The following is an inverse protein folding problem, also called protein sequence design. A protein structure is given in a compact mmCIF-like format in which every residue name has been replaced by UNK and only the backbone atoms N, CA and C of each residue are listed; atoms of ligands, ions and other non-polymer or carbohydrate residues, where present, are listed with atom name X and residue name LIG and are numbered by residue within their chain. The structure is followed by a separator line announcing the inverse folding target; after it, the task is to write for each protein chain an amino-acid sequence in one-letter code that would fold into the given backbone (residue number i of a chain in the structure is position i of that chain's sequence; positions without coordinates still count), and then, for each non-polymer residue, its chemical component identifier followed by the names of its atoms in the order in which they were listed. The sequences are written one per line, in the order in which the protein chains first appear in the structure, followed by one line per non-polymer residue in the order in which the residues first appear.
data_IF_788677326107
#
_entry.id   IF_788677326107
#
_cell.length_a   1.000
_cell.length_b   1.000
_cell.length_c   1.000
_cell.angle_alpha   90.00
_cell.angle_beta   90.00
_cell.angle_gamma   90.00
#
_symmetry.space_group_name_H-M   'P 1'
#
loop_
_entity.id
_entity.type
_entity.pdbx_description
1 polymer ?
#
# COMPACT_ATOMS: atom_id res chain seq x y z
N UNK A 1 18.70 10.52 -1.66
CA UNK A 1 19.76 9.73 -1.45
C UNK A 1 19.98 9.10 -2.48
N UNK A 2 18.80 8.45 -2.57
CA UNK A 2 18.33 6.92 -3.36
C UNK A 2 18.06 7.35 -5.51
N UNK A 3 17.83 8.26 -5.46
CA UNK A 3 17.10 9.31 -6.43
C UNK A 3 15.96 8.77 -6.84
N UNK A 4 14.96 8.53 -5.57
CA UNK A 4 13.74 7.83 -6.23
C UNK A 4 12.47 9.19 -6.45
N UNK A 5 12.25 10.13 -6.94
CA UNK A 5 11.15 10.70 -7.20
C UNK A 5 10.51 10.89 -6.91
N UNK A 6 9.13 10.01 -6.74
CA UNK A 6 7.85 9.21 -6.15
C UNK A 6 8.12 7.72 -5.96
N UNK A 7 6.86 7.61 -4.63
CA UNK A 7 6.70 6.33 -3.86
C UNK A 7 5.09 6.08 -3.92
N UNK A 8 4.76 5.42 -4.78
CA UNK A 8 3.73 4.68 -4.71
C UNK A 8 3.09 4.19 -3.08
N UNK A 9 3.64 5.01 -1.98
CA UNK A 9 2.83 4.81 -0.34
C UNK A 9 2.24 5.84 -0.31
N UNK A 10 1.68 6.26 1.01
CA UNK A 10 0.90 4.79 1.65
C UNK A 10 -0.19 4.48 1.17
N UNK A 11 -0.22 3.06 1.88
CA UNK A 11 -1.92 2.40 1.67
C UNK A 11 -2.73 3.33 2.35
N UNK A 12 -3.81 3.88 1.95
CA UNK A 12 -4.85 4.57 2.60
C UNK A 12 -6.26 3.21 2.68
N UNK A 13 -6.36 2.26 2.57
CA UNK A 13 -6.85 0.70 2.55
C UNK A 13 -7.31 0.68 3.91
N UNK A 14 -8.47 1.36 4.22
CA UNK A 14 -8.84 0.33 5.92
C UNK A 14 -9.20 -0.96 5.72
N UNK A 15 -8.32 -1.76 5.92
CA UNK A 15 -8.48 -3.64 6.32
C UNK A 15 -9.86 -4.15 6.71
N UNK A 16 -10.81 -4.07 6.67
CA UNK A 16 -12.39 -4.56 7.44
C UNK A 16 -11.99 -6.33 7.43
N UNK A 17 -12.20 -6.45 6.24
CA UNK A 17 -12.01 -7.47 5.72
C UNK A 17 -10.39 -8.29 5.72
N UNK A 18 -11.01 -9.38 7.16
CA UNK A 18 -9.56 -10.06 7.18
C UNK A 18 -9.25 -11.73 6.33
N UNK A 19 -9.84 -11.73 5.41
CA UNK A 19 -9.56 -12.71 4.14
C UNK A 19 -9.39 -11.71 3.24
N UNK A 20 -8.76 -10.34 2.91
CA UNK A 20 -8.57 -9.71 1.98
C UNK A 20 -7.46 -10.41 1.72
N UNK A 21 -7.48 -10.68 0.70
CA UNK A 21 -6.20 -11.47 -0.35
C UNK A 21 -4.94 -10.69 -0.94
N UNK A 22 -4.99 -9.18 -0.62
CA UNK A 22 -4.32 -8.10 -1.24
C UNK A 22 -3.76 -7.00 -0.49
N UNK A 23 -4.36 -6.17 0.79
CA UNK A 23 -4.30 -5.12 1.02
C UNK A 23 -4.01 -5.85 2.60
N UNK A 24 -4.53 -6.73 3.65
CA UNK A 24 -4.16 -7.23 4.90
C UNK A 24 -2.69 -6.38 5.59
N UNK A 25 -1.91 -7.19 5.85
CA UNK A 25 -0.78 -6.49 6.53
C UNK A 25 -0.28 -5.14 5.83
N UNK A 26 -0.93 -4.85 4.72
CA UNK A 26 -0.06 -3.51 4.15
C UNK A 26 -0.99 -2.32 4.63
N UNK A 27 -1.95 -2.78 5.24
CA UNK A 27 -3.03 -1.51 6.00
C UNK A 27 -2.48 -1.57 6.92
N UNK A 28 -2.94 0.04 7.35
CA UNK A 28 -2.51 0.65 8.88
C UNK A 28 -3.51 0.41 9.84
N UNK A 29 -4.66 -0.79 9.30
CA UNK A 29 -5.91 -1.22 10.30
C UNK A 29 -7.05 -0.83 9.98
N UNK A 30 -7.78 -1.09 10.59
CA UNK A 30 -9.02 -1.33 10.26
C UNK A 30 -10.28 -0.30 10.73
N UNK A 31 -9.78 0.60 11.46
CA UNK A 31 -10.00 1.74 11.81
C UNK A 31 -9.72 3.23 10.71
N UNK A 32 -10.97 3.92 9.91
CA UNK A 32 -10.69 4.48 9.42
C UNK A 32 -10.14 6.01 9.39
N UNK A 33 -10.27 6.67 11.03
CA UNK A 33 -9.41 7.57 11.54
C UNK A 33 -8.49 7.15 12.01
N UNK A 34 -7.85 5.90 12.42
CA UNK A 34 -6.41 5.90 12.47
C UNK A 34 -5.54 5.50 11.22
N UNK A 35 -6.04 4.67 10.48
CA UNK A 35 -5.66 5.03 8.82
C UNK A 35 -5.29 6.03 8.47
N UNK A 36 -6.48 7.02 8.65
CA UNK A 36 -5.97 8.13 8.28
C UNK A 36 -4.56 9.16 8.93
N UNK A 37 -5.32 8.78 10.02
CA UNK A 37 -3.41 9.75 10.76
C UNK A 37 -1.93 9.05 10.44
N UNK A 38 -2.13 7.56 10.01
CA UNK A 38 -1.44 6.89 10.10
C UNK A 38 -0.86 7.41 8.41
N UNK A 39 -1.76 7.49 7.41
CA UNK A 39 -1.57 7.96 6.25
C UNK A 39 -0.87 9.19 5.99
N UNK A 40 -1.39 9.84 6.52
CA UNK A 40 -1.23 11.94 6.30
C UNK A 40 0.30 12.00 7.18
N UNK A 41 0.94 11.30 8.08
CA UNK A 41 1.89 11.34 8.76
C UNK A 41 3.17 10.55 7.48
N UNK A 42 2.56 9.67 7.47
CA UNK A 42 3.79 8.67 6.18
C UNK A 42 3.66 9.45 5.39
N UNK A 43 3.05 9.91 4.26
CA UNK A 43 2.79 10.79 3.52
C UNK A 43 3.75 12.07 3.61
N UNK A 44 3.29 12.75 4.51
CA UNK A 44 4.31 14.32 5.06
C UNK A 44 5.11 13.89 4.96
N UNK A 45 6.06 12.38 5.90
CA UNK A 45 7.85 11.81 6.24
C UNK A 45 8.05 12.17 4.79
N UNK A 46 7.06 11.81 3.74
CA UNK A 46 8.04 11.32 2.41
C UNK A 46 8.35 12.84 1.33
N UNK A 47 7.07 13.52 1.71
CA UNK A 47 6.81 14.94 1.00
C UNK A 47 7.90 15.69 1.80
N UNK A 48 8.45 15.73 3.05
CA UNK A 48 9.36 16.42 3.57
C UNK A 48 10.34 16.18 3.34
N UNK A 49 10.64 14.87 2.75
CA UNK A 49 12.37 14.20 1.92
C UNK A 49 12.13 14.50 0.89
N UNK A 50 11.52 15.46 0.38
CA UNK A 50 11.47 15.27 -1.62
C UNK A 50 10.88 14.54 -2.33
N UNK A 51 9.82 13.52 -1.68
CA UNK A 51 9.62 12.74 -2.03
C UNK A 51 7.94 12.31 -2.63
N UNK A 52 7.86 12.26 -4.09
CA UNK A 52 6.16 12.37 -3.62
C UNK A 52 5.36 11.52 -2.99
N UNK A 53 4.41 11.20 -2.38
CA UNK A 53 3.59 10.47 -2.16
C UNK A 53 2.32 10.22 -2.56
N UNK A 54 2.24 8.62 -3.06
CA UNK A 54 1.32 8.11 -3.37
C UNK A 54 0.36 7.30 -3.13
N UNK A 55 -0.97 8.32 -2.22
CA UNK A 55 -1.89 7.39 -1.39
C UNK A 55 -2.95 6.56 -2.69
N UNK A 56 -2.82 4.94 -1.50
CA UNK A 56 -3.48 3.85 -2.74
C UNK A 56 -4.22 3.00 -1.66
N UNK A 57 -5.60 2.32 -2.43
CA UNK A 57 -5.84 2.05 -3.75
C UNK A 57 -7.26 3.06 -4.17
N UNK A 58 -7.20 3.83 -4.16
CA UNK A 58 -8.77 4.87 -4.72
C UNK A 58 -9.67 4.21 -5.26
N UNK A 59 -10.73 3.70 -4.90
CA UNK A 59 -11.69 4.84 -3.60
C UNK A 59 -11.68 3.63 -2.03
N UNK A 60 -11.02 2.78 -2.24
CA UNK A 60 -10.33 1.71 -1.30
C UNK A 60 -11.06 0.53 -1.67
N UNK A 61 -9.61 -0.64 -1.08
CA UNK A 61 -9.56 -1.74 -1.74
C UNK A 61 -9.59 -2.82 -0.29
N UNK A 62 -9.95 -2.25 0.73
CA UNK A 62 -9.41 -3.00 2.07
C UNK A 62 -10.90 -3.90 2.44
N UNK A 63 -11.94 -3.62 2.04
CA UNK A 63 -12.75 -4.93 2.29
C UNK A 63 -13.65 -5.03 0.80
N UNK A 64 -12.70 -6.07 0.40
CA UNK A 64 -12.75 -7.20 -0.91
C UNK A 64 -11.97 -8.26 -0.71
N UNK A 65 -12.77 -9.11 -1.31
CA UNK A 65 -12.45 -10.87 -1.16
C UNK A 65 -11.98 -11.46 -2.25
N UNK A 66 -11.67 -10.26 -3.21
CA UNK A 66 -10.82 -10.99 -4.85
C UNK A 66 -9.69 -10.35 -4.99
N UNK A 67 -8.27 -10.98 -5.44
CA UNK A 67 -7.52 -10.03 -5.82
C UNK A 67 -7.37 -9.59 -7.21
N UNK A 68 -7.42 -8.07 -7.37
CA UNK A 68 -7.52 -7.56 -8.06
C UNK A 68 -6.29 -8.02 -9.30
N UNK A 69 -5.50 -8.54 -8.91
CA UNK A 69 -4.42 -9.06 -10.01
C UNK A 69 -4.97 -9.88 -10.63
N UNK A 70 -6.26 -10.64 -10.32
CA UNK A 70 -6.71 -12.01 -11.09
C UNK A 70 -7.95 -11.59 -11.48
N UNK A 71 -8.57 -11.00 -10.74
CA UNK A 71 -9.98 -10.43 -11.54
C UNK A 71 -10.61 -9.08 -10.90
N UNK A 72 -11.75 -8.63 -11.53
CA UNK A 72 -12.26 -6.86 -11.16
C UNK A 72 -13.32 -7.35 -9.65
N UNK A 73 -12.82 -6.43 -8.51
CA UNK A 73 -12.96 -7.36 -7.05
C UNK A 73 -14.69 -5.93 -6.65
N UNK A 74 -15.25 -5.93 -6.63
CA UNK A 74 -16.85 -5.27 -6.61
C UNK A 74 -16.92 -4.71 -5.19
N UNK A 75 -17.14 -3.33 -5.53
CA UNK A 75 -17.30 -2.64 -4.14
C UNK A 75 -19.35 -2.49 -3.92
N UNK A 76 -19.64 -3.09 -3.50
CA UNK A 76 -21.52 -3.38 -3.44
C UNK A 76 -22.11 -2.11 -2.29
N UNK A 77 -20.88 -1.26 -2.05
CA UNK A 77 -21.62 -0.67 -0.87
C UNK A 77 -22.60 0.50 -1.29
N UNK A 78 -23.20 1.10 -0.46
CA UNK A 78 -23.92 2.04 -0.38
C UNK A 78 -23.12 3.49 -0.58
N UNK A 79 -23.32 5.03 -0.91
CA UNK A 79 -22.31 5.88 -1.06
C UNK A 79 -22.32 6.10 0.67
N UNK A 80 -23.42 5.93 1.30
CA UNK A 80 -22.89 6.57 2.78
C UNK A 80 -22.06 5.41 3.50
N UNK A 81 -21.83 4.04 3.56
CA UNK A 81 -20.28 3.42 4.03
C UNK A 81 -19.42 3.80 3.17
N UNK A 82 -19.41 4.32 1.83
CA UNK A 82 -18.10 4.26 1.18
C UNK A 82 -17.51 5.48 1.57
N UNK A 83 -18.33 6.52 1.74
CA UNK A 83 -18.18 7.92 2.61
C UNK A 83 -17.47 7.90 3.75
N UNK A 84 -18.06 7.00 4.67
CA UNK A 84 -17.83 6.85 6.18
C UNK A 84 -16.37 5.87 6.60
N UNK A 85 -16.32 4.96 5.49
CA UNK A 85 -15.41 4.20 5.96
C UNK A 85 -13.94 3.85 4.71
N UNK A 86 -14.43 3.46 3.70
CA UNK A 86 -13.18 3.69 2.04
C UNK A 86 -12.84 4.81 1.29
N UNK A 87 -13.64 5.89 1.85
CA UNK A 87 -13.34 7.29 0.98
C UNK A 87 -12.35 7.97 2.05
N UNK A 88 -12.59 7.45 3.76
CA UNK A 88 -12.95 8.58 4.41
C UNK A 88 -10.86 8.89 4.43
N UNK A 89 -10.06 8.02 4.83
CA UNK A 89 -8.37 8.03 4.35
C UNK A 89 -8.29 8.82 3.56
N UNK A 90 -8.76 8.72 2.43
CA UNK A 90 -8.33 9.66 1.30
C UNK A 90 -8.96 11.10 1.11
N UNK A 91 -9.91 10.98 1.91
CA UNK A 91 -10.94 12.86 2.34
C UNK A 91 -9.59 13.42 3.14
N UNK A 92 -9.42 12.78 4.33
CA UNK A 92 -8.39 13.04 5.13
C UNK A 92 -7.18 13.62 4.16
N UNK A 93 -6.44 12.57 3.45
CA UNK A 93 -5.24 12.98 2.79
C UNK A 93 -5.53 13.91 1.86
N UNK A 94 -6.14 14.62 0.80
CA UNK A 94 -6.58 15.46 0.40
C UNK A 94 -7.15 16.83 1.23
N UNK A 95 -7.57 16.50 2.19
CA UNK A 95 -7.19 17.97 3.20
C UNK A 95 -5.89 18.09 3.69
N UNK A 96 -5.49 17.34 3.77
CA UNK A 96 -4.07 17.73 4.40
C UNK A 96 -3.02 18.06 3.09
N UNK A 97 -3.52 17.82 1.86
CA UNK A 97 -2.79 18.45 0.85
C UNK A 97 -1.65 17.02 0.06
N UNK A 98 -2.02 16.17 -0.13
CA UNK A 98 -1.20 14.73 -0.39
C UNK A 98 -1.11 15.59 -2.25
N UNK A 99 0.00 15.21 -2.57
CA UNK A 99 0.36 14.88 -3.85
C UNK A 99 0.36 14.33 -4.41
N UNK A 100 -0.15 13.06 -4.23
CA UNK A 100 -0.07 11.67 -5.64
C UNK A 100 -1.59 11.04 -5.21
N UNK A 101 -2.59 10.26 -5.82
CA UNK A 101 -3.32 9.64 -6.10
C UNK A 101 -2.86 8.27 -6.82
N UNK A 102 -3.35 7.02 -6.31
CA UNK A 102 -3.39 6.19 -7.16
C UNK A 102 -4.82 5.25 -7.36
N UNK A 103 -5.55 5.25 -8.64
CA UNK A 103 -6.95 4.42 -8.59
C UNK A 103 -6.78 3.05 -8.59
N UNK A 104 -7.33 2.45 -8.18
CA UNK A 104 -7.48 0.94 -8.20
C UNK A 104 -8.18 0.42 -9.43
N UNK A 105 -8.17 -0.94 -9.97
CA UNK A 105 -8.96 -1.77 -10.95
C UNK A 105 -10.41 -2.16 -9.84
N UNK A 106 -11.01 -1.37 -9.32
CA UNK A 106 -12.44 -1.60 -8.60
C UNK A 106 -13.57 -1.64 -9.45
N UNK A 107 -14.86 -2.34 -9.31
CA UNK A 107 -16.42 -1.61 -9.77
C UNK A 107 -16.46 -1.58 -8.46
N UNK A 108 -17.62 -0.16 -8.46
CA UNK A 108 -18.30 0.11 -7.71
C UNK A 108 -19.28 1.18 -8.24
N UNK A 109 -20.49 0.01 -8.24
CA UNK A 109 -21.89 0.11 -8.56
C UNK A 109 -22.49 1.44 -8.39
N UNK A 110 -22.23 2.34 -7.21
CA UNK A 110 -22.84 3.11 -6.77
C UNK A 110 -22.23 4.25 -7.51
N UNK A 111 -21.25 4.42 -8.10
CA UNK A 111 -20.85 5.48 -8.38
C UNK A 111 -20.55 5.37 -10.01
N UNK A 112 -20.39 4.07 -10.61
CA UNK A 112 -19.97 3.74 -11.84
C UNK A 112 -20.85 2.55 -12.33
N UNK A 113 -22.27 2.96 -12.76
CA UNK A 113 -23.28 2.13 -13.09
C UNK A 113 -22.92 1.23 -14.33
N UNK A 114 -21.69 1.00 -15.01
CA UNK A 114 -21.66 0.74 -16.03
C UNK A 114 -21.09 -0.67 -15.65
N UNK A 115 -21.33 -2.28 -15.76
CA UNK A 115 -20.57 -3.13 -14.81
C UNK A 115 -19.40 -3.91 -16.11
N UNK A 116 -18.56 -3.86 -14.95
CA UNK A 116 -17.18 -4.55 -15.62
C UNK A 116 -16.17 -3.47 -16.31
N UNK A 117 -16.73 -1.60 -15.64
CA UNK A 117 -16.23 -0.99 -15.69
C UNK A 117 -14.66 -0.60 -14.49
N UNK A 118 -13.87 -0.86 -14.74
CA UNK A 118 -13.40 -0.42 -13.97
C UNK A 118 -13.20 0.77 -13.11
N UNK A 119 -12.83 1.12 -11.87
CA UNK A 119 -12.80 2.69 -11.61
C UNK A 119 -11.48 3.41 -12.11
N UNK A 120 -10.09 3.36 -12.60
CA UNK A 120 -9.78 3.45 -13.21
C UNK A 120 -9.62 4.22 -14.66
N UNK A 121 -10.43 3.44 -14.59
CA UNK A 121 -11.12 3.39 -16.32
C UNK A 121 -12.30 4.25 -15.92
N UNK A 122 -13.11 4.82 -14.99
CA UNK A 122 -14.34 5.38 -15.18
C UNK A 122 -14.39 6.73 -15.06
N UNK A 123 -14.92 7.60 -15.70
CA UNK A 123 -14.65 9.09 -15.72
C UNK A 123 -15.62 9.31 -14.33
N UNK A 124 -16.65 8.76 -13.96
CA UNK A 124 -17.68 8.94 -12.50
C UNK A 124 -16.82 8.91 -11.62
N UNK A 125 -15.74 8.27 -11.59
CA UNK A 125 -14.98 8.03 -10.58
C UNK A 125 -13.99 8.85 -10.32
N UNK A 126 -12.63 8.70 -11.71
CA UNK A 126 -11.59 9.71 -11.40
C UNK A 126 -11.86 11.05 -11.48
N UNK A 127 -12.75 11.53 -12.72
CA UNK A 127 -12.51 12.78 -12.64
C UNK A 127 -14.34 13.61 -11.93
N UNK A 128 -15.25 12.63 -11.72
CA UNK A 128 -16.54 12.72 -11.00
C UNK A 128 -16.25 12.85 -9.07
N UNK A 129 -15.59 11.78 -9.15
CA UNK A 129 -15.88 11.63 -7.80
C UNK A 129 -14.85 12.30 -6.97
N UNK A 130 -13.28 11.99 -7.55
CA UNK A 130 -12.32 11.99 -7.43
C UNK A 130 -11.49 13.75 -7.25
N UNK A 131 -11.65 14.24 -8.39
CA UNK A 131 -11.13 15.69 -9.30
C UNK A 131 -12.19 16.81 -9.20
N UNK A 132 -13.82 16.43 -9.06
CA UNK A 132 -14.44 17.49 -9.09
C UNK A 132 -15.24 17.56 -7.68
N UNK A 133 -15.92 16.43 -6.88
CA UNK A 133 -16.61 16.29 -5.81
C UNK A 133 -15.48 16.36 -4.85
N UNK A 134 -14.23 15.63 -4.75
CA UNK A 134 -13.16 15.38 -3.82
C UNK A 134 -11.88 16.71 -4.02
N UNK A 135 -12.27 17.18 -4.64
CA UNK A 135 -11.58 18.49 -5.31
C UNK A 135 -9.74 17.98 -4.77
N UNK A 136 -9.66 16.86 -5.60
CA UNK A 136 -8.03 16.93 -5.30
C UNK A 136 -7.93 17.19 -6.78
N UNK A 137 -6.28 18.03 -6.68
CA UNK A 137 -5.46 18.44 -7.80
C UNK A 137 -4.53 18.00 -7.53
N UNK A 138 -4.08 16.96 -7.03
CA UNK A 138 -2.21 16.63 -6.85
C UNK A 138 -2.58 15.47 -8.21
N UNK A 139 -1.26 14.68 -8.60
CA UNK A 139 -1.13 13.51 -9.40
C UNK A 139 -2.15 12.10 -9.26
N UNK A 140 -2.47 11.90 -10.33
CA UNK A 140 -3.16 10.96 -10.52
C UNK A 140 -3.07 9.82 -11.43
N UNK A 141 -2.72 9.26 -11.11
CA UNK A 141 -2.14 7.37 -11.44
C UNK A 141 -3.32 6.08 -11.78
N UNK A 142 -3.13 5.13 -12.56
CA UNK A 142 -3.74 4.48 -12.43
C UNK A 142 -3.19 3.73 -11.66
N UNK A 143 -3.43 2.43 -10.79
CA UNK A 143 -2.79 1.35 -10.78
C UNK A 143 -2.57 0.35 -11.95
N UNK A 144 -1.58 -0.78 -11.94
CA UNK A 144 -0.92 -1.08 -13.11
C UNK A 144 -1.47 -2.03 -14.16
N UNK A 145 -1.83 -1.18 -15.67
CA UNK A 145 -2.68 -1.35 -16.62
C UNK A 145 -2.73 -2.60 -17.14
N UNK A 146 -1.33 -3.72 -17.27
CA UNK A 146 -1.10 -5.00 -16.89
C UNK A 146 -1.58 -6.23 -16.35
N UNK A 147 -2.74 -5.59 -15.24
CA UNK A 147 -3.35 -6.22 -14.08
C UNK A 147 -4.53 -7.03 -15.00
N UNK A 148 -4.56 -7.90 -14.06
CA UNK A 148 -6.45 -8.74 -15.54
C UNK A 148 -7.57 -8.02 -14.58
N UNK A 149 -7.87 -7.34 -13.81
CA UNK A 149 -8.27 -6.38 -13.03
C UNK A 149 -9.32 -5.34 -14.18
N UNK A 150 -8.10 -5.04 -15.34
CA UNK A 150 -8.61 -4.15 -16.66
C UNK A 150 -8.30 -4.84 -18.15
N UNK A 151 -8.28 -6.04 -17.75
CA UNK A 151 -8.20 -7.59 -18.85
C UNK A 151 -10.20 -7.64 -19.81
N UNK A 152 -9.32 -7.52 -21.08
CA UNK A 152 -11.17 -7.17 -22.27
C UNK A 152 -11.14 -5.84 -22.53
N UNK A 153 -10.34 -5.04 -21.85
CA UNK A 153 -10.73 -3.53 -22.48
C UNK A 153 -9.70 -3.31 -23.40
N UNK A 154 -9.91 -2.57 -24.40
CA UNK A 154 -8.99 -2.00 -25.36
C UNK A 154 -8.15 -0.59 -25.05
N UNK A 155 -7.47 0.07 -25.64
CA UNK A 155 -7.03 1.23 -25.54
C UNK A 155 -6.80 1.58 -24.35
N UNK A 156 -6.12 0.96 -23.60
CA UNK A 156 -6.49 0.84 -21.96
C UNK A 156 -5.37 2.47 -21.53
N UNK A 157 -4.78 2.95 -22.13
CA UNK A 157 -4.11 4.13 -21.84
C UNK A 157 -5.31 5.50 -22.12
N UNK A 158 -5.54 5.67 -23.67
CA UNK A 158 -6.83 6.47 -24.15
C UNK A 158 -7.79 6.21 -22.91
N UNK A 159 -8.40 5.66 -22.34
CA UNK A 159 -9.59 5.31 -21.39
C UNK A 159 -8.97 5.69 -20.31
N UNK A 160 -7.75 5.19 -20.00
CA UNK A 160 -7.56 5.82 -19.03
C UNK A 160 -7.43 7.58 -18.44
N UNK A 161 -6.49 7.70 -19.71
CA UNK A 161 -6.63 9.29 -19.93
C UNK A 161 -7.61 10.26 -19.47
N UNK A 162 -8.83 9.45 -20.55
CA UNK A 162 -10.13 10.44 -21.07
C UNK A 162 -11.13 10.38 -19.64
N UNK A 163 -10.68 9.29 -18.64
CA UNK A 163 -11.51 8.95 -17.36
C UNK A 163 -10.57 10.08 -16.71
N UNK A 164 -9.45 10.11 -16.77
CA UNK A 164 -9.21 11.91 -15.71
C UNK A 164 -7.52 11.46 -15.25
N UNK A 165 -7.47 10.34 -15.27
CA UNK A 165 -5.68 10.28 -14.85
C UNK A 165 -5.08 11.21 -15.92
N UNK A 166 -3.52 11.32 -15.12
CA UNK A 166 -2.47 11.94 -15.43
C UNK A 166 -1.50 11.15 -16.00
N UNK A 167 -1.44 10.12 -14.94
CA UNK A 167 -0.30 9.29 -15.91
C UNK A 167 -0.89 7.35 -15.85
N UNK A 168 -0.47 6.92 -16.50
CA UNK A 168 -1.08 5.19 -16.68
C UNK A 168 0.96 4.53 -16.81
N UNK A 169 0.18 3.51 -15.44
CA UNK A 169 1.34 2.92 -14.97
C UNK A 169 1.04 1.47 -15.76
N UNK A 170 2.44 0.94 -16.35
CA UNK A 170 2.99 -0.58 -16.44
C UNK A 170 1.75 -0.58 -17.52
N UNK A 171 1.49 0.04 -19.21
CA UNK A 171 0.65 -0.81 -19.84
C UNK A 171 1.17 -2.07 -20.57
N UNK A 172 0.94 -3.04 -21.16
CA UNK A 172 1.22 -4.13 -21.89
C UNK A 172 1.54 -3.70 -22.54
N UNK A 173 1.56 -3.05 -23.52
CA UNK A 173 1.86 -2.82 -24.93
C UNK A 173 2.14 -1.23 -25.26
N UNK A 174 3.19 -1.06 -24.76
CA UNK A 174 3.44 0.69 -25.19
C UNK A 174 3.59 1.22 -26.46
N UNK A 175 3.86 0.23 -26.95
CA UNK A 175 3.82 0.58 -28.31
C UNK A 175 2.45 0.33 -29.51
N UNK A 176 1.66 -0.18 -29.11
CA UNK A 176 0.32 -0.19 -28.92
C UNK A 176 -0.62 1.37 -28.81
N UNK A 177 0.02 1.07 -27.28
CA UNK A 177 -1.05 2.18 -27.13
C UNK A 177 -0.71 3.34 -27.10
N UNK A 178 0.59 4.50 -27.33
CA UNK A 178 0.74 5.55 -27.86
C UNK A 178 0.00 5.64 -29.30
N UNK A 179 0.66 5.29 -30.50
CA UNK A 179 -0.48 5.41 -31.51
C UNK A 179 -1.64 5.81 -31.04
N UNK A 180 -2.44 4.75 -30.60
CA UNK A 180 -3.63 4.95 -30.17
C UNK A 180 -4.30 6.45 -29.66
N UNK A 181 -3.39 6.60 -28.60
CA UNK A 181 -3.43 7.53 -27.90
C UNK A 181 -3.51 8.99 -29.12
N UNK A 182 -2.50 9.09 -29.98
CA UNK A 182 -2.26 10.14 -30.57
C UNK A 182 -3.19 10.52 -31.61
N UNK A 183 -3.54 8.81 -32.50
CA UNK A 183 -4.39 9.33 -33.30
C UNK A 183 -5.91 9.58 -32.86
N UNK A 184 -6.17 9.19 -31.46
CA UNK A 184 -7.37 9.64 -31.08
C UNK A 184 -7.34 11.11 -31.07
N UNK A 185 -5.99 11.75 -30.56
CA UNK A 185 -5.97 13.47 -30.81
C UNK A 185 -6.21 13.95 -31.55
N UNK A 186 -5.81 13.42 -33.03
CA UNK A 186 -5.52 13.43 -34.48
C UNK A 186 -7.51 13.97 -34.93
N UNK A 187 -7.73 12.53 -34.63
CA UNK A 187 -9.77 12.80 -35.00
C UNK A 187 -10.43 13.63 -33.95
N UNK A 188 -9.51 14.44 -33.01
CA UNK A 188 -10.48 15.03 -32.23
C UNK A 188 -11.51 14.06 -30.99
N UNK A 189 -11.25 12.55 -30.58
CA UNK A 189 -12.01 11.88 -29.63
C UNK A 189 -11.18 12.58 -28.08
N UNK A 190 -9.95 12.64 -28.27
CA UNK A 190 -9.01 13.37 -27.21
C UNK A 190 -8.86 14.71 -27.58
N UNK A 191 -9.17 15.34 -26.40
CA UNK A 191 -8.77 17.33 -26.34
C UNK A 191 -7.34 17.20 -26.37
N UNK A 192 -6.52 17.95 -27.63
CA UNK A 192 -5.54 18.10 -27.15
C UNK A 192 -4.97 19.42 -26.49
N UNK A 193 -5.80 19.96 -25.51
CA UNK A 193 -5.89 21.18 -24.72
C UNK A 193 -5.24 20.32 -23.20
N UNK A 194 -6.50 19.20 -23.21
CA UNK A 194 -6.39 18.62 -22.26
C UNK A 194 -5.11 17.26 -21.95
N UNK A 195 -4.86 16.93 -22.95
CA UNK A 195 -3.54 16.50 -23.18
C UNK A 195 -2.35 17.26 -22.90
N UNK A 196 -2.14 18.56 -23.09
CA UNK A 196 -1.15 19.77 -22.85
C UNK A 196 -1.17 19.65 -21.42
N UNK A 197 -2.52 19.95 -20.80
CA UNK A 197 -2.82 20.40 -19.11
C UNK A 197 -2.14 19.50 -18.47
N UNK A 198 -2.35 18.17 -18.52
CA UNK A 198 -1.91 16.83 -18.13
C UNK A 198 -0.18 16.33 -18.26
N UNK A 199 0.23 16.59 -19.40
CA UNK A 199 1.72 17.14 -19.42
C UNK A 199 2.28 18.33 -18.78
N UNK A 200 1.87 19.25 -18.75
CA UNK A 200 2.34 20.19 -17.94
C UNK A 200 2.47 20.17 -16.56
N UNK A 201 1.33 19.52 -15.60
CA UNK A 201 1.17 18.83 -14.70
C UNK A 201 1.72 18.37 -14.26
N UNK A 202 2.48 16.62 -14.79
CA UNK A 202 3.61 16.17 -14.71
C UNK A 202 4.92 16.81 -14.43
N UNK A 203 5.14 17.58 -16.08
CA UNK A 203 6.16 18.30 -15.83
C UNK A 203 6.73 19.39 -14.36
N UNK A 204 5.13 19.89 -14.49
CA UNK A 204 5.75 20.91 -12.85
C UNK A 204 5.82 20.03 -11.64
N UNK A 205 5.32 18.68 -11.68
CA UNK A 205 5.87 18.24 -10.08
C UNK A 205 7.12 17.57 -10.31
N UNK A 206 7.80 17.03 -11.48
CA UNK A 206 8.96 17.02 -12.02
C UNK A 206 10.35 18.16 -11.65
N UNK A 207 9.35 19.21 -11.86
CA UNK A 207 10.81 20.06 -11.86
C UNK A 207 10.85 21.18 -10.56
N UNK A 208 9.39 20.80 -9.59
CA UNK A 208 9.17 20.93 -8.17
C UNK A 208 10.20 20.17 -7.56
N UNK A 209 10.41 18.79 -7.85
CA UNK A 209 11.25 17.59 -7.25
C UNK A 209 12.69 17.87 -7.45
N UNK A 210 12.73 19.05 -8.40
CA UNK A 210 14.28 18.67 -9.07
C UNK A 210 14.93 18.12 -9.88
N UNK A 211 14.02 17.46 -10.96
CA UNK A 211 13.95 16.76 -12.10
C UNK A 211 14.87 17.18 -13.10
N UNK A 212 14.56 18.68 -13.33
CA UNK A 212 14.79 19.33 -14.60
C UNK A 212 16.49 19.02 -14.30
N UNK A 213 17.48 18.77 -13.86
CA UNK A 213 18.46 18.58 -13.55
C UNK A 213 18.64 17.15 -13.41
N UNK A 214 20.39 16.39 -14.21
CA UNK A 214 20.32 15.24 -13.47
C UNK A 214 20.81 14.86 -12.11
N UNK A 215 20.36 14.22 -11.22
CA UNK A 215 20.59 13.86 -10.39
C UNK A 215 22.18 12.86 -10.04
N UNK A 216 22.89 13.40 -9.37
CA UNK A 216 24.37 12.90 -8.75
C UNK A 216 23.83 12.04 -7.83
N UNK A 217 24.03 10.79 -7.71
CA UNK A 217 23.64 9.65 -6.96
C UNK A 217 25.27 9.10 -6.57
N UNK A 218 25.73 9.74 -5.37
CA UNK A 218 26.80 9.49 -4.77
C UNK A 218 26.78 7.90 -4.27
N UNK A 219 27.55 6.98 -4.72
CA UNK A 219 27.06 5.58 -5.08
C UNK A 219 28.17 5.18 -3.63
N UNK A 220 29.31 6.07 -3.31
CA UNK A 220 30.55 5.91 -2.58
C UNK A 220 29.40 5.89 -0.82
N UNK A 221 29.68 5.47 0.38
CA UNK A 221 29.02 5.67 1.32
C UNK A 221 27.30 5.64 1.39
N UNK A 222 26.63 5.58 0.60
CA UNK A 222 25.59 4.96 -0.04
C UNK A 222 24.92 3.96 1.58
N UNK A 223 25.00 3.43 1.37
CA UNK A 223 24.79 2.49 2.82
C UNK A 223 24.50 3.19 4.35
N UNK A 224 25.83 3.98 4.57
CA UNK A 224 25.50 4.35 6.05
C UNK A 224 25.43 6.04 5.64
N UNK A 225 24.32 6.57 4.91
CA UNK A 225 23.82 7.45 4.31
C UNK A 225 21.86 7.34 4.81
N UNK A 226 21.90 5.85 3.95
CA UNK A 226 20.57 5.14 4.52
C UNK A 226 20.20 4.51 5.52
N UNK A 227 21.11 4.02 6.43
CA UNK A 227 21.19 3.26 7.69
C UNK A 227 21.96 4.58 9.22
N UNK A 228 21.95 5.44 9.00
CA UNK A 228 22.22 5.99 9.87
C UNK A 228 21.60 5.78 11.48
N UNK A 229 22.37 5.89 12.22
CA UNK A 229 22.15 5.82 13.97
C UNK A 229 20.41 6.08 13.98
N UNK A 230 19.98 7.40 13.66
CA UNK A 230 18.37 7.82 13.76
C UNK A 230 17.94 6.45 13.03
N UNK A 231 18.50 6.47 11.98
CA UNK A 231 17.02 5.16 11.37
C UNK A 231 16.80 4.07 11.94
N UNK A 232 18.18 3.82 12.60
CA UNK A 232 18.05 2.59 13.52
C UNK A 232 17.32 2.32 14.51
N UNK A 233 17.17 3.87 15.13
CA UNK A 233 16.59 3.91 16.58
C UNK A 233 15.28 4.06 16.20
N UNK A 234 15.29 4.82 15.01
CA UNK A 234 13.84 5.02 14.41
C UNK A 234 12.75 3.67 14.32
N UNK A 235 13.82 2.53 13.64
CA UNK A 235 13.23 0.89 13.68
C UNK A 235 13.38 0.21 14.89
N UNK A 236 13.80 -0.05 15.85
CA UNK A 236 14.03 -0.13 16.97
C UNK A 236 12.48 0.54 17.97
N UNK A 237 12.46 1.60 17.62
CA UNK A 237 10.91 2.28 18.87
C UNK A 237 10.12 1.58 17.57
N UNK A 238 10.05 1.77 16.05
CA UNK A 238 8.46 1.29 15.42
C UNK A 238 8.55 -0.21 16.04
N UNK A 239 9.53 -1.11 16.13
CA UNK A 239 9.54 -2.75 16.43
C UNK A 239 8.65 -2.71 17.67
N UNK A 240 9.20 -2.07 19.09
CA UNK A 240 8.56 -1.53 19.97
C UNK A 240 7.46 -1.40 20.05
N UNK A 241 6.70 -0.76 19.48
CA UNK A 241 5.46 0.17 19.18
C UNK A 241 4.57 -1.31 18.70
N UNK A 242 4.94 -1.89 17.88
CA UNK A 242 4.50 -2.79 17.06
C UNK A 242 4.46 -4.13 18.23
N UNK A 243 5.06 -4.50 19.61
CA UNK A 243 4.94 -5.23 19.97
C UNK A 243 3.74 -5.59 20.64
N UNK A 244 2.61 -6.42 20.27
CA UNK A 244 1.37 -6.91 20.84
C UNK A 244 1.75 -7.83 21.93
N UNK A 245 1.24 -8.15 23.33
CA UNK A 245 1.07 -9.20 24.20
C UNK A 245 -0.40 -9.58 24.24
N UNK A 246 -0.79 -10.25 23.75
CA UNK A 246 -1.83 -11.13 23.64
C UNK A 246 -2.19 -11.70 25.13
N UNK A 247 -1.07 -12.12 25.59
CA UNK A 247 -1.02 -13.07 26.96
C UNK A 247 -0.14 -12.61 27.81
N UNK A 248 -0.48 -12.15 29.19
CA UNK A 248 0.41 -12.13 30.14
C UNK A 248 -0.07 -12.57 32.09
N UNK A 249 -1.03 -13.75 31.76
CA UNK A 249 -1.74 -14.01 32.81
C UNK A 249 -0.85 -14.23 34.16
N UNK A 250 0.48 -14.67 34.25
CA UNK A 250 1.45 -15.21 34.58
C UNK A 250 2.04 -13.45 35.44
N UNK A 251 1.83 -12.52 35.01
CA UNK A 251 2.96 -11.48 34.38
C UNK A 251 4.03 -11.68 34.58
N UNK A 252 4.72 -12.75 33.43
CA UNK A 252 6.42 -13.06 33.42
C UNK A 252 6.80 -11.60 32.77
N UNK A 253 6.07 -10.85 31.79
CA UNK A 253 6.46 -9.65 31.11
C UNK A 253 5.86 -8.36 31.79
N UNK A 254 7.04 -7.52 31.82
CA UNK A 254 8.71 -7.94 31.53
C UNK A 254 9.49 -8.38 32.02
N UNK A 255 10.79 -9.47 31.32
CA UNK A 255 11.24 -9.82 31.59
C UNK A 255 12.43 -9.58 32.36
N UNK A 256 12.91 -10.06 33.89
CA UNK A 256 14.03 -9.42 34.27
C UNK A 256 15.37 -10.14 34.41
N UNK A 257 16.49 -9.34 33.97
CA UNK A 257 17.67 -9.74 34.51
C UNK A 257 18.57 -10.03 35.45
N UNK A 258 17.92 -9.90 36.32
CA UNK A 258 18.24 -9.85 38.28
C UNK A 258 17.37 -10.82 38.76
N UNK A 259 16.22 -11.43 38.13
CA UNK A 259 15.59 -12.82 39.12
C UNK A 259 16.02 -13.64 38.00
N UNK A 260 16.25 -14.97 38.89
CA UNK A 260 15.67 -15.80 38.42
C UNK A 260 14.46 -16.61 37.69
N UNK A 261 14.36 -16.97 36.58
CA UNK A 261 13.21 -16.95 35.77
C UNK A 261 13.40 -18.78 35.59
N UNK A 262 12.50 -19.30 35.49
CA UNK A 262 11.92 -20.71 35.40
C UNK A 262 12.43 -21.13 34.01
N UNK A 263 12.87 -22.08 33.48
CA UNK A 263 13.10 -22.12 32.06
C UNK A 263 11.50 -22.03 30.92
N UNK A 264 12.15 -21.50 29.70
CA UNK A 264 11.09 -21.32 29.14
C UNK A 264 10.75 -22.21 27.59
N UNK A 265 9.87 -22.53 27.33
CA UNK A 265 9.53 -23.38 26.25
C UNK A 265 9.74 -22.34 25.24
N UNK A 266 9.89 -22.23 23.51
CA UNK A 266 9.84 -21.32 22.70
C UNK A 266 9.14 -22.04 21.46
N UNK A 267 7.92 -21.74 21.50
CA UNK A 267 7.61 -22.84 20.27
C UNK A 267 7.90 -22.10 18.86
N UNK A 268 8.25 -22.20 17.92
CA UNK A 268 7.88 -21.77 16.80
C UNK A 268 7.31 -21.98 15.84
N UNK A 269 5.92 -21.67 15.24
CA UNK A 269 5.01 -21.65 14.23
C UNK A 269 5.89 -21.22 12.99
N UNK A 270 5.31 -22.56 11.62
CA UNK A 270 5.96 -22.24 10.47
C UNK A 270 7.24 -22.34 10.25
N UNK A 271 7.48 -22.24 8.63
CA UNK A 271 8.42 -22.52 7.47
C UNK A 271 9.86 -21.45 8.30
N UNK A 272 9.50 -20.46 8.86
CA UNK A 272 10.88 -19.58 9.02
C UNK A 272 12.13 -19.76 9.79
N UNK A 273 13.37 -19.64 9.51
CA UNK A 273 13.96 -20.04 10.11
C UNK A 273 14.94 -18.85 10.52
N UNK A 274 14.17 -17.78 11.09
CA UNK A 274 14.19 -16.61 11.35
C UNK A 274 14.69 -15.99 12.74
N UNK A 275 14.22 -16.87 13.93
CA UNK A 275 14.03 -16.77 15.07
C UNK A 275 14.95 -17.20 16.41
N UNK A 276 16.30 -17.30 15.22
CA UNK A 276 17.69 -17.56 16.42
C UNK A 276 18.08 -16.38 17.28
N UNK A 277 17.53 -15.10 16.84
CA UNK A 277 18.07 -13.66 17.81
C UNK A 277 17.36 -14.01 18.34
N UNK A 278 16.19 -14.22 18.39
CA UNK A 278 14.98 -14.17 19.32
C UNK A 278 15.01 -15.00 20.44
N UNK A 279 15.48 -16.06 20.13
CA UNK A 279 16.05 -17.74 20.66
C UNK A 279 17.76 -16.88 21.37
N UNK A 280 18.36 -16.47 21.04
CA UNK A 280 19.59 -16.19 21.22
C UNK A 280 19.56 -14.86 22.56
N UNK A 281 18.30 -14.04 22.58
CA UNK A 281 18.40 -13.08 23.40
C UNK A 281 17.14 -13.59 24.47
N UNK A 282 16.38 -14.53 24.36
CA UNK A 282 15.64 -15.07 25.91
C UNK A 282 16.51 -15.83 26.67
N UNK A 283 17.26 -16.60 25.72
CA UNK A 283 18.83 -17.62 26.50
C UNK A 283 19.36 -16.58 27.79
N UNK A 284 19.42 -15.45 27.52
CA UNK A 284 20.10 -14.31 28.67
C UNK A 284 19.67 -13.94 29.78
N UNK A 285 18.03 -14.60 29.64
CA UNK A 285 17.20 -14.33 31.06
C UNK A 285 17.04 -15.70 31.33
N UNK A 286 17.15 -16.72 30.73
CA UNK A 286 16.51 -18.05 31.40
C UNK A 286 16.97 -19.57 30.77
N UNK A 287 17.30 -20.56 30.84
CA UNK A 287 17.33 -21.42 29.93
C UNK A 287 16.01 -22.13 29.06
N UNK A 288 16.44 -22.22 27.78
CA UNK A 288 15.45 -22.27 26.97
C UNK A 288 15.39 -23.51 26.19
N UNK A 289 14.05 -23.78 26.06
CA UNK A 289 13.79 -25.19 25.01
C UNK A 289 12.95 -24.92 23.64
N UNK A 290 13.68 -25.18 22.82
CA UNK A 290 13.52 -25.19 21.31
C UNK A 290 12.09 -26.09 20.92
N UNK A 291 10.83 -25.72 20.43
CA UNK A 291 9.47 -26.34 19.62
C UNK A 291 9.78 -25.97 18.59
N UNK A 292 9.04 -26.98 17.59
CA UNK A 292 9.07 -26.36 16.25
C UNK A 292 7.32 -26.44 15.83
N UNK A 293 6.40 -26.33 15.37
CA UNK A 293 5.41 -26.37 14.49
C UNK A 293 5.12 -26.00 12.97
N UNK A 294 5.85 -27.21 12.17
CA UNK A 294 5.64 -27.29 10.72
C UNK A 294 4.24 -27.52 9.74
N UNK A 295 4.29 -26.60 8.84
CA UNK A 295 3.24 -27.84 7.97
C UNK A 295 3.68 -28.57 7.56
N UNK A 296 2.80 -29.54 7.35
CA UNK A 296 3.19 -31.29 6.83
C UNK A 296 3.43 -32.09 8.06
N UNK A 297 4.04 -31.59 9.27
CA UNK A 297 3.92 -32.69 10.30
C UNK A 297 3.12 -33.67 10.30
N UNK A 298 3.24 -35.31 10.86
CA UNK A 298 2.13 -36.00 10.90
C UNK A 298 1.59 -35.99 12.51
N UNK A 299 0.11 -36.61 12.55
CA UNK A 299 -0.20 -36.33 13.78
C UNK A 299 0.30 -36.94 14.60
N UNK A 300 1.83 -38.06 14.53
CA UNK A 300 2.50 -38.93 15.40
C UNK A 300 3.34 -37.57 15.65
N UNK A 301 3.84 -37.02 14.77
CA UNK A 301 4.63 -35.81 15.45
C UNK A 301 4.35 -34.84 16.16
N UNK A 302 3.07 -34.06 15.88
CA UNK A 302 2.18 -33.24 16.67
C UNK A 302 1.93 -33.98 17.96
N UNK A 303 1.52 -34.93 17.93
CA UNK A 303 1.17 -35.30 19.46
C UNK A 303 2.90 -35.40 20.13
N UNK A 304 3.95 -35.37 19.92
CA UNK A 304 5.31 -35.66 20.62
C UNK A 304 5.67 -34.44 20.81
N UNK A 305 5.02 -33.77 19.88
CA UNK A 305 5.15 -31.97 20.39
C UNK A 305 4.22 -31.63 21.50
N UNK A 306 2.70 -31.84 21.46
CA UNK A 306 2.00 -31.91 22.22
C UNK A 306 2.06 -32.15 23.38
N UNK A 307 2.94 -33.61 23.65
CA UNK A 307 3.04 -34.14 25.27
C UNK A 307 4.11 -33.25 25.40
N UNK A 308 5.46 -32.95 24.63
CA UNK A 308 6.48 -31.95 25.65
C UNK A 308 6.33 -30.86 25.78
N UNK A 309 5.13 -30.32 25.43
CA UNK A 309 4.29 -28.62 25.68
C UNK A 309 3.44 -28.63 26.90
N UNK A 310 3.43 -30.20 27.19
CA UNK A 310 2.40 -30.65 28.73
C UNK A 310 3.48 -30.72 29.85
#
# INVERSE_FOLDING_TARGET
ELGAPANFTPVADVNINPQNPVINNRSFGEDPVRVSDKVIAYASGLESGRVLSVCKHFPGHGDTDVDSHKALPVLPFTRERLDSVELYPFKEAIRAGLSGMMVGHLQVPVIEPLSGLPSSLSRNVVYGLLTEELAFRGLIFTAALAMKGVSGNADLCLQALKAGNDMVLAPRNLKAEVPAVIGAVERGEFSREELDRKCRKVLTYKYALGLSRKPNIQLSGLGTRINTPQTRDLIRRLNLAAITVLNNKEHILPLHADKEMPPMALLEVGDAGETDALAGRLGKYTSLVRFRLRKGMTEAQERVLRDSLS
#
